data_IF_991837528134
#
_entry.id   IF_991837528134
#
_cell.length_a   1.000
_cell.length_b   1.000
_cell.length_c   1.000
_cell.angle_alpha   90.00
_cell.angle_beta   90.00
_cell.angle_gamma   90.00
#
_symmetry.space_group_name_H-M   'P 1'
#
loop_
_entity.id
_entity.type
_entity.pdbx_description
1 polymer ?
#
# COMPACT_ATOMS: atom_id res chain seq x y z
N UNK A 1 -5.63 -27.58 15.13
CA UNK A 1 -4.12 -27.24 14.35
C UNK A 1 -4.64 -25.72 14.01
N UNK A 2 -3.52 -24.74 14.33
CA UNK A 2 -3.31 -23.57 13.41
C UNK A 2 -2.95 -24.10 12.16
N UNK A 3 -4.11 -23.59 11.19
CA UNK A 3 -3.89 -23.38 9.78
C UNK A 3 -2.74 -22.36 9.14
N UNK A 4 -1.12 -23.27 8.94
CA UNK A 4 0.12 -22.74 8.41
C UNK A 4 -1.22 -21.27 7.52
N UNK A 5 -0.91 -20.49 7.94
CA UNK A 5 -1.60 -18.90 7.48
C UNK A 5 -0.50 -18.65 6.78
N UNK A 6 -0.91 -18.91 5.20
CA UNK A 6 0.15 -18.73 3.76
C UNK A 6 0.42 -16.56 3.93
N UNK A 7 2.18 -16.53 3.98
CA UNK A 7 2.10 -14.64 4.12
C UNK A 7 1.40 -14.22 2.82
N UNK A 8 1.04 -13.29 3.17
CA UNK A 8 0.01 -11.87 2.57
C UNK A 8 1.30 -11.51 1.34
N UNK A 9 0.79 -11.76 0.32
CA UNK A 9 1.29 -10.67 -0.78
C UNK A 9 0.54 -9.18 -0.66
N UNK A 10 1.05 -8.11 -0.66
CA UNK A 10 0.58 -6.61 -0.53
C UNK A 10 1.15 -5.51 -1.07
N UNK A 11 0.37 -5.41 -1.95
CA UNK A 11 0.28 -4.01 -2.55
C UNK A 11 0.15 -2.68 -1.67
N UNK A 12 1.32 -2.03 -2.00
CA UNK A 12 1.17 -0.34 -1.81
C UNK A 12 0.91 0.65 -2.34
N UNK A 13 -0.61 1.13 -2.43
CA UNK A 13 -1.10 2.56 -2.91
C UNK A 13 -0.91 3.33 -2.91
N UNK A 14 -0.36 4.42 -3.53
CA UNK A 14 0.56 5.69 -2.85
C UNK A 14 1.88 5.29 -2.77
N UNK A 15 2.66 5.93 -3.63
CA UNK A 15 3.93 5.70 -3.26
C UNK A 15 4.67 7.27 -3.35
N UNK A 16 3.93 8.07 -2.48
CA UNK A 16 4.68 9.46 -1.74
C UNK A 16 4.79 8.95 -0.09
N UNK A 17 5.07 10.25 -0.09
CA UNK A 17 5.94 10.48 1.67
C UNK A 17 5.94 9.16 2.61
N UNK A 18 4.57 9.07 2.98
CA UNK A 18 3.99 8.19 4.17
C UNK A 18 4.38 6.75 3.75
N UNK A 19 4.63 6.16 2.31
CA UNK A 19 4.66 4.75 2.02
C UNK A 19 6.15 5.08 1.61
N UNK A 20 7.17 6.08 1.14
CA UNK A 20 8.25 5.99 0.92
C UNK A 20 9.45 6.57 1.44
N UNK A 21 9.37 7.88 1.87
CA UNK A 21 9.93 8.78 2.52
C UNK A 21 10.01 9.54 1.31
N UNK A 22 9.89 8.93 0.41
CA UNK A 22 10.00 10.28 -1.29
C UNK A 22 9.57 11.45 -1.52
N UNK A 23 10.11 12.57 -1.66
CA UNK A 23 9.13 13.93 -1.57
C UNK A 23 9.96 14.60 -3.26
N UNK A 24 9.38 14.61 -4.70
CA UNK A 24 10.09 14.55 -5.48
C UNK A 24 11.45 15.58 -5.51
N UNK A 25 12.26 15.29 -5.50
CA UNK A 25 13.91 15.66 -5.83
C UNK A 25 14.43 16.05 -4.33
N UNK A 26 14.29 15.07 -3.07
CA UNK A 26 15.25 15.60 -2.19
C UNK A 26 14.22 14.18 -1.13
N UNK A 27 15.27 13.98 0.31
CA UNK A 27 14.82 13.62 1.44
C UNK A 27 13.88 14.40 1.80
N UNK A 28 12.62 13.96 2.54
CA UNK A 28 11.48 14.78 3.61
C UNK A 28 12.17 15.66 4.75
N UNK A 29 11.99 16.74 4.73
CA UNK A 29 12.09 17.45 5.65
C UNK A 29 11.61 17.21 7.15
N UNK A 30 11.09 16.31 6.81
CA UNK A 30 9.38 15.69 7.77
C UNK A 30 10.29 14.66 8.53
N UNK A 31 9.92 14.19 9.90
CA UNK A 31 10.05 13.04 10.61
C UNK A 31 9.78 12.13 9.95
N UNK A 32 9.20 11.99 8.68
CA UNK A 32 8.85 10.42 7.98
C UNK A 32 10.27 10.50 6.80
N UNK A 33 11.70 10.95 7.17
CA UNK A 33 12.44 10.52 6.38
C UNK A 33 12.75 9.50 5.25
N UNK A 34 12.22 8.26 5.71
CA UNK A 34 12.54 7.30 5.36
C UNK A 34 10.81 6.17 4.73
N UNK A 35 10.15 7.04 5.41
CA UNK A 35 8.75 6.12 5.08
C UNK A 35 8.29 5.50 5.97
N UNK A 36 6.91 5.25 6.60
CA UNK A 36 6.42 4.24 7.67
C UNK A 36 5.54 3.07 7.38
N UNK A 37 5.06 3.33 5.94
CA UNK A 37 4.34 1.89 5.49
C UNK A 37 5.62 0.93 4.97
N UNK A 38 6.08 1.48 3.81
CA UNK A 38 7.31 0.68 3.31
C UNK A 38 8.03 -0.50 4.29
N UNK A 39 9.02 1.24 5.16
CA UNK A 39 9.39 0.46 6.04
C UNK A 39 8.93 -0.61 7.08
N UNK A 40 7.58 -0.59 7.86
CA UNK A 40 7.08 -1.76 8.40
C UNK A 40 6.63 -3.08 7.13
N UNK A 41 6.35 -2.79 5.85
CA UNK A 41 5.92 -3.80 5.66
C UNK A 41 7.36 -4.76 4.82
N UNK A 42 8.72 -3.80 4.58
CA UNK A 42 9.44 -4.68 5.01
C UNK A 42 10.32 -5.77 6.02
N UNK A 43 10.10 -5.04 6.88
CA UNK A 43 10.33 -5.71 8.26
C UNK A 43 9.42 -6.99 8.56
N UNK A 44 7.98 -6.89 7.89
CA UNK A 44 7.02 -7.87 8.37
C UNK A 44 7.27 -8.96 6.87
N UNK A 45 7.81 -8.62 6.33
CA UNK A 45 8.91 -9.79 4.64
C UNK A 45 10.09 -10.49 6.00
N UNK A 46 10.32 -9.69 6.27
CA UNK A 46 12.00 -10.57 6.89
C UNK A 46 11.38 -11.19 7.97
N UNK A 47 10.21 -10.85 8.75
CA UNK A 47 9.64 -11.95 9.90
C UNK A 47 8.69 -12.80 9.61
N UNK A 48 8.80 -12.95 7.91
CA UNK A 48 8.02 -13.98 7.21
C UNK A 48 6.38 -14.24 7.24
N UNK A 49 6.06 -12.41 8.13
CA UNK A 49 4.50 -12.34 7.45
C UNK A 49 3.84 -11.90 6.67
N UNK A 50 4.52 -11.13 5.59
CA UNK A 50 3.93 -10.87 4.36
C UNK A 50 5.00 -11.78 3.29
N UNK A 51 5.08 -11.75 2.18
CA UNK A 51 6.26 -12.60 0.96
C UNK A 51 6.25 -11.48 -0.22
N UNK A 52 5.17 -11.45 -0.91
CA UNK A 52 5.57 -10.54 -2.09
C UNK A 52 4.85 -8.53 -1.86
N UNK A 53 5.71 -8.49 -1.90
CA UNK A 53 5.35 -6.59 -2.42
C UNK A 53 5.50 -5.90 -3.56
N UNK A 54 4.77 -4.81 -3.75
CA UNK A 54 4.82 -4.32 -4.89
C UNK A 54 3.71 -2.90 -4.23
N UNK A 55 4.36 -2.16 -4.97
CA UNK A 55 3.45 -0.43 -5.11
C UNK A 55 3.20 0.17 -6.51
N UNK A 56 1.93 1.04 -6.23
CA UNK A 56 1.86 1.50 -7.35
C UNK A 56 1.36 2.56 -7.29
N UNK A 57 1.66 3.43 -8.01
CA UNK A 57 1.28 5.31 -8.24
C UNK A 57 1.32 6.11 -9.38
N UNK A 58 0.74 6.71 -10.14
CA UNK A 58 0.07 7.42 -11.16
C UNK A 58 1.05 7.37 -12.59
N UNK A 59 2.49 7.49 -11.70
CA UNK A 59 3.43 8.07 -12.28
C UNK A 59 4.81 7.03 -12.35
N UNK A 60 5.13 6.24 -13.07
CA UNK A 60 6.33 4.79 -13.15
C UNK A 60 7.72 5.83 -12.72
N UNK A 61 7.67 6.64 -13.28
CA UNK A 61 9.24 7.48 -13.47
C UNK A 61 10.17 7.29 -11.92
N UNK A 62 9.21 7.92 -11.13
CA UNK A 62 9.74 8.27 -9.59
C UNK A 62 10.19 6.77 -8.86
N UNK A 63 9.96 5.52 -9.28
CA UNK A 63 10.55 4.13 -9.23
C UNK A 63 11.79 4.12 -8.81
N UNK A 64 12.47 4.32 -10.15
CA UNK A 64 14.15 4.20 -10.10
C UNK A 64 14.15 4.59 -8.86
N UNK A 65 14.11 6.41 -8.71
CA UNK A 65 14.73 7.49 -7.04
C UNK A 65 13.94 6.80 -5.86
N UNK A 66 12.41 6.25 -5.78
CA UNK A 66 12.22 5.54 -4.71
C UNK A 66 13.10 4.21 -4.32
N UNK A 67 13.83 3.44 -5.70
CA UNK A 67 14.73 2.37 -5.09
C UNK A 67 15.69 2.23 -4.40
N UNK A 68 16.16 3.64 -5.05
CA UNK A 68 18.03 4.43 -5.06
C UNK A 68 17.66 5.00 -3.37
N UNK A 69 16.88 5.54 -2.74
CA UNK A 69 16.10 6.53 -1.56
C UNK A 69 16.22 5.47 -0.66
N UNK A 70 15.03 3.89 -0.73
CA UNK A 70 15.03 2.96 -0.13
C UNK A 70 16.81 1.80 0.43
N UNK A 71 17.38 1.91 -0.63
CA UNK A 71 18.30 1.08 -0.45
C UNK A 71 19.42 1.88 0.27
N UNK A 72 19.53 3.21 -0.12
CA UNK A 72 20.23 4.33 0.91
C UNK A 72 19.93 4.45 2.41
N UNK A 73 18.47 4.67 2.38
CA UNK A 73 18.37 5.04 3.73
C UNK A 73 17.38 4.15 4.81
N UNK A 74 17.42 2.58 3.86
CA UNK A 74 16.72 1.72 4.80
C UNK A 74 17.43 0.49 4.71
N UNK A 75 17.40 -0.54 3.32
CA UNK A 75 18.39 -1.14 3.23
C UNK A 75 20.09 -1.13 3.67
N UNK A 76 21.00 -0.58 3.70
CA UNK A 76 21.92 -0.06 4.23
C UNK A 76 21.94 0.31 5.55
N UNK A 77 21.06 0.74 6.45
CA UNK A 77 20.82 1.23 7.38
C UNK A 77 20.56 -0.11 8.59
N UNK A 78 19.58 -0.70 7.76
CA UNK A 78 18.78 -2.07 8.85
C UNK A 78 19.48 -3.04 8.20
N UNK A 79 20.85 -3.67 7.97
CA UNK A 79 21.24 -4.63 8.36
C UNK A 79 21.06 -5.48 6.63
N UNK A 80 21.06 -4.97 5.80
CA UNK A 80 20.97 -5.64 4.16
C UNK A 80 19.34 -5.64 4.32
N UNK A 81 18.45 -5.15 5.07
CA UNK A 81 16.88 -5.27 4.69
C UNK A 81 16.37 -5.40 3.35
N UNK A 82 15.68 -6.34 3.09
CA UNK A 82 15.45 -6.37 1.22
C UNK A 82 14.35 -5.22 1.62
N UNK A 83 14.25 -4.25 0.41
CA UNK A 83 13.52 -3.16 0.39
C UNK A 83 13.47 -3.59 -1.30
N UNK A 84 13.09 -4.34 -2.27
CA UNK A 84 12.66 -4.90 -3.13
C UNK A 84 11.26 -5.04 -3.08
N UNK A 85 10.61 -4.82 -4.52
CA UNK A 85 9.16 -4.63 -4.65
C UNK A 85 9.04 -4.43 -6.35
N UNK A 86 7.69 -5.17 -6.30
CA UNK A 86 7.33 -4.75 -8.30
C UNK A 86 6.32 -3.63 -7.99
N UNK A 87 6.58 -2.74 -9.14
CA UNK A 87 6.59 -1.47 -9.35
C UNK A 87 5.02 -0.86 -10.95
N UNK A 88 4.02 -0.83 -10.49
CA UNK A 88 3.26 -0.19 -11.48
C UNK A 88 2.58 1.42 -11.79
N UNK A 89 2.66 2.50 -12.54
CA UNK A 89 2.87 1.26 -13.93
C UNK A 89 4.58 1.16 -13.93
N UNK A 90 4.89 0.61 -15.53
CA UNK A 90 6.75 0.52 -15.44
C UNK A 90 6.61 2.00 -15.10
N UNK A 91 8.34 1.88 -15.24
CA UNK A 91 9.11 2.94 -15.36
C UNK A 91 8.53 4.07 -15.85
N UNK A 92 8.67 3.97 -17.75
CA UNK A 92 8.33 4.70 -18.05
C UNK A 92 7.13 4.93 -18.63
N UNK A 93 6.32 4.64 -17.80
CA UNK A 93 4.86 4.99 -18.14
C UNK A 93 3.98 6.15 -17.32
N UNK A 94 2.93 6.64 -17.86
CA UNK A 94 2.12 7.04 -16.33
C UNK A 94 0.96 6.92 -17.05
N UNK A 95 -0.01 6.30 -15.83
CA UNK A 95 -1.43 5.50 -15.68
C UNK A 95 -1.98 5.74 -14.94
N UNK A 96 -3.09 6.58 -14.60
CA UNK A 96 -3.57 7.16 -13.23
C UNK A 96 -4.41 5.68 -12.91
N UNK A 97 -4.87 5.11 -13.68
CA UNK A 97 -5.63 3.49 -13.53
C UNK A 97 -4.92 2.45 -13.06
N UNK A 98 -3.37 2.49 -13.01
CA UNK A 98 -2.75 1.07 -12.62
C UNK A 98 -2.94 0.88 -11.38
N UNK A 99 -3.58 0.86 -10.79
CA UNK A 99 -3.94 0.18 -9.79
C UNK A 99 -4.97 -0.86 -9.78
N UNK A 100 -5.87 -0.73 -10.78
CA UNK A 100 -6.12 -2.11 -11.37
C UNK A 100 -5.78 -3.28 -11.65
N UNK A 101 -4.41 -2.91 -12.39
CA UNK A 101 -3.89 -3.82 -13.15
C UNK A 101 -2.78 -4.41 -11.90
N UNK A 102 -2.62 -3.65 -11.04
CA UNK A 102 -2.07 -3.96 -9.78
C UNK A 102 -2.63 -4.76 -8.85
N UNK A 103 -3.69 -4.22 -8.54
CA UNK A 103 -4.67 -5.17 -8.14
C UNK A 103 -5.45 -6.47 -8.35
N UNK A 104 -5.37 -6.65 -9.92
CA UNK A 104 -5.01 -7.10 -10.71
C UNK A 104 -4.47 -8.77 -10.59
N UNK A 105 -3.45 -8.27 -10.43
CA UNK A 105 -2.12 -9.42 -9.76
C UNK A 105 -1.90 -9.65 -8.97
N UNK A 106 -3.00 -9.81 -7.53
CA UNK A 106 -2.94 -10.29 -6.28
C UNK A 106 -3.96 -11.26 -6.18
N UNK A 107 -3.90 -12.45 -5.63
CA UNK A 107 -5.45 -13.29 -4.96
C UNK A 107 -5.92 -13.00 -4.26
N UNK A 108 -7.36 -13.47 -4.48
CA UNK A 108 -8.06 -13.12 -3.05
C UNK A 108 -7.61 -13.44 -1.57
N UNK A 109 -7.38 -12.91 -0.74
CA UNK A 109 -6.95 -12.92 0.50
C UNK A 109 -6.23 -11.94 0.97
N UNK A 110 -5.07 -11.82 -0.46
CA UNK A 110 -3.85 -10.71 -0.12
C UNK A 110 -4.50 -9.33 0.53
N UNK A 111 -4.08 -8.68 0.06
CA UNK A 111 -4.01 -7.04 1.23
C UNK A 111 -3.37 -5.77 -0.09
N UNK A 112 -4.19 -4.73 0.23
CA UNK A 112 -3.78 -3.27 0.29
C UNK A 112 -3.39 -2.75 1.34
N UNK A 113 -2.91 -1.79 0.85
CA UNK A 113 -2.59 -0.52 1.72
C UNK A 113 -2.97 0.96 1.16
N UNK A 114 -3.95 1.66 1.38
CA UNK A 114 -4.53 2.51 0.90
C UNK A 114 -3.38 4.38 0.94
N UNK A 115 -2.67 4.68 0.65
CA UNK A 115 -2.12 6.33 1.05
C UNK A 115 -2.13 7.13 0.05
N UNK A 116 -3.41 7.62 -0.34
CA UNK A 116 -2.66 8.23 -1.54
C UNK A 116 -3.83 9.72 -1.17
N UNK A 117 -4.57 10.77 -2.00
CA UNK A 117 -5.44 11.48 -2.28
C UNK A 117 -6.86 10.83 -1.68
N UNK A 118 -7.02 11.84 -0.72
CA UNK A 118 -9.01 11.40 -0.25
C UNK A 118 -9.74 11.23 -1.43
N UNK A 119 -9.76 11.91 -2.57
CA UNK A 119 -10.66 11.44 -3.65
C UNK A 119 -10.66 10.36 -4.31
N UNK A 120 -9.25 9.81 -4.21
CA UNK A 120 -9.28 8.08 -4.76
C UNK A 120 -9.71 7.51 -3.96
N UNK A 121 -10.00 6.95 -2.73
CA UNK A 121 -9.67 6.29 -1.72
C UNK A 121 -11.16 5.27 -2.28
N UNK A 122 -12.07 5.55 -2.12
CA UNK A 122 -13.66 4.79 -2.62
C UNK A 122 -13.16 4.20 -3.84
N UNK A 123 -13.01 4.92 -5.01
CA UNK A 123 -13.29 3.53 -6.39
C UNK A 123 -11.16 2.70 -6.10
N UNK A 124 -10.77 3.04 -5.29
CA UNK A 124 -9.75 2.06 -5.62
C UNK A 124 -10.00 0.95 -4.15
N UNK A 125 -10.92 1.76 -3.29
CA UNK A 125 -10.97 0.66 -2.31
C UNK A 125 -12.30 -0.53 -2.88
N UNK A 126 -13.01 0.04 -3.17
CA UNK A 126 -14.56 -0.70 -3.89
C UNK A 126 -14.14 -2.07 -4.86
N UNK A 127 -13.31 -1.14 -5.87
CA UNK A 127 -12.42 -2.12 -6.72
C UNK A 127 -11.53 -3.35 -6.16
N UNK A 128 -10.73 -3.11 -5.09
CA UNK A 128 -9.98 -4.29 -4.26
C UNK A 128 -11.25 -5.35 -3.53
N UNK A 129 -11.92 -4.65 -2.58
CA UNK A 129 -13.18 -5.51 -2.01
C UNK A 129 -14.05 -6.54 -3.55
N UNK A 130 -14.27 -5.77 -3.91
CA UNK A 130 -15.13 -6.65 -5.11
C UNK A 130 -14.09 -7.71 -5.67
N UNK A 131 -12.50 -8.22 -5.74
CA UNK A 131 -11.61 -8.84 -5.66
C UNK A 131 -11.49 -9.86 -4.47
N UNK A 132 -11.91 -9.68 -3.61
CA UNK A 132 -11.41 -10.18 -2.26
C UNK A 132 -10.39 -9.92 -1.77
N UNK A 133 -10.33 -8.86 -1.85
CA UNK A 133 -8.50 -8.01 -1.60
C UNK A 133 -8.93 -7.63 0.27
N UNK A 134 -8.57 -7.61 0.94
CA UNK A 134 -8.21 -6.67 2.52
C UNK A 134 -8.11 -5.38 2.32
N UNK A 135 -8.48 -4.82 2.79
CA UNK A 135 -7.88 -3.25 2.57
C UNK A 135 -7.77 -2.81 4.01
N UNK A 136 -6.48 -1.94 3.75
CA UNK A 136 -6.25 -1.39 4.93
C UNK A 136 -6.26 0.22 4.21
N UNK A 137 -6.76 1.28 5.12
CA UNK A 137 -7.51 2.73 4.57
C UNK A 137 -6.59 3.68 5.09
N UNK A 138 -5.88 4.43 5.16
CA UNK A 138 -5.76 6.15 5.97
C UNK A 138 -7.32 7.02 5.86
N UNK A 139 -6.97 7.19 7.39
CA UNK A 139 -7.76 8.52 7.63
C UNK A 139 -7.90 9.95 6.45
N UNK A 140 -9.28 10.16 6.02
CA UNK A 140 -10.33 9.23 6.22
C UNK A 140 -10.64 8.28 5.70
N UNK A 141 -11.52 7.27 5.78
CA UNK A 141 -11.72 6.31 4.62
C UNK A 141 -12.40 7.11 3.46
N UNK A 142 -13.07 7.55 3.70
CA UNK A 142 -14.14 8.03 2.46
C UNK A 142 -14.28 9.88 3.00
N UNK A 143 -14.83 10.45 2.11
CA UNK A 143 -15.76 11.26 1.96
C UNK A 143 -16.89 11.82 2.30
N UNK A 144 -17.86 10.92 1.62
CA UNK A 144 -19.09 11.07 2.16
C UNK A 144 -19.57 9.39 3.11
N UNK A 145 -20.55 9.21 4.12
CA UNK A 145 -21.53 8.57 4.38
C UNK A 145 -21.87 7.45 3.66
N UNK A 146 -22.61 7.71 2.82
CA UNK A 146 -23.16 6.68 2.01
C UNK A 146 -21.56 5.69 1.14
N UNK A 147 -20.52 6.35 0.54
CA UNK A 147 -19.95 5.27 0.42
C UNK A 147 -18.88 4.51 1.60
N UNK A 148 -19.08 5.19 3.08
CA UNK A 148 -18.75 4.16 3.99
C UNK A 148 -19.63 2.97 3.82
N UNK A 149 -20.87 2.96 3.72
CA UNK A 149 -21.75 2.30 3.74
C UNK A 149 -21.81 1.30 2.83
N UNK A 150 -21.59 1.56 1.36
CA UNK A 150 -21.62 0.84 0.07
C UNK A 150 -19.86 0.00 0.86
N UNK A 151 -18.61 0.49 1.05
CA UNK A 151 -17.65 -0.24 1.19
C UNK A 151 -17.99 -1.21 2.37
N UNK A 152 -18.86 -0.93 3.23
CA UNK A 152 -19.08 -1.77 4.23
C UNK A 152 -19.68 -3.23 4.07
N UNK A 153 -20.98 -2.89 3.01
CA UNK A 153 -21.62 -3.81 2.69
C UNK A 153 -20.88 -4.70 1.31
N UNK A 154 -20.06 -3.81 0.49
CA UNK A 154 -18.93 -4.89 -0.11
C UNK A 154 -17.91 -5.94 0.68
N UNK A 155 -17.67 -5.44 1.52
CA UNK A 155 -17.01 -6.11 2.54
C UNK A 155 -17.58 -7.16 3.70
N UNK A 156 -18.71 -6.93 3.91
CA UNK A 156 -19.39 -7.92 4.33
C UNK A 156 -19.86 -9.17 3.17
N UNK A 157 -20.33 -8.92 2.00
CA UNK A 157 -20.24 -9.77 0.85
C UNK A 157 -19.38 -10.81 0.43
N UNK A 158 -18.31 -9.62 0.65
CA UNK A 158 -16.73 -10.65 -0.13
C UNK A 158 -15.88 -11.47 0.88
N UNK A 159 -16.19 -11.17 1.87
CA UNK A 159 -15.22 -11.29 3.06
C UNK A 159 -14.32 -10.86 2.98
N UNK A 160 -14.13 -9.35 2.34
CA UNK A 160 -13.21 -8.44 2.67
C UNK A 160 -12.74 -7.85 3.64
N UNK A 161 -12.11 -7.79 4.44
CA UNK A 161 -11.54 -7.07 5.68
C UNK A 161 -11.10 -5.65 4.98
N UNK A 162 -11.90 -5.09 5.71
CA UNK A 162 -11.48 -3.35 6.03
C UNK A 162 -11.31 -2.56 7.28
N UNK A 163 -9.80 -2.88 7.31
CA UNK A 163 -9.59 -2.08 8.60
C UNK A 163 -9.12 -0.53 8.59
N UNK A 164 -9.84 0.28 9.43
CA UNK A 164 -10.33 1.15 9.55
C UNK A 164 -9.63 1.97 10.93
N UNK A 165 -8.61 2.09 11.51
CA UNK A 165 -7.45 2.64 13.01
C UNK A 165 -8.43 4.24 12.81
N UNK A 166 -9.49 3.86 14.15
CA UNK A 166 -9.52 5.32 14.73
C UNK A 166 -8.74 5.17 16.04
N UNK A 167 -7.86 6.13 15.98
CA UNK A 167 -7.63 6.30 17.52
C UNK A 167 -8.27 7.94 18.05
N UNK A 168 -9.54 7.34 18.24
CA UNK A 168 -10.29 8.81 19.14
C UNK A 168 -9.22 8.81 20.40
N UNK A 169 -8.36 9.62 20.92
CA UNK A 169 -8.63 9.80 22.17
C UNK A 169 -9.54 10.80 22.29
N UNK A 170 -10.49 10.36 23.02
CA UNK A 170 -11.57 11.57 24.06
C UNK A 170 -10.89 12.55 24.49
#
# INVERSE_FOLDING_TARGET
MASELKPLNVLMVGTGEYTTGFVGGGASGSDKKVGVVGLSLFDLRRRGKVDKLSMVGTSGGKFPAIREHLHKNISQVYNNLDTSFDSFPANDKTDPSAYKTAIDALAPGDAITIFTPDTTHYPIALYAIERKIHVLITKPAVKILSQHLELLEAAKKTRGLCLYRTSQTF
#
